data_IF_607661217954
#
_entry.id   IF_607661217954
#
_cell.length_a   1.000
_cell.length_b   1.000
_cell.length_c   1.000
_cell.angle_alpha   90.00
_cell.angle_beta   90.00
_cell.angle_gamma   90.00
#
_symmetry.space_group_name_H-M   'P 1'
#
loop_
_entity.id
_entity.type
_entity.pdbx_description
1 polymer ?
#
# COMPACT_ATOMS: atom_id res chain seq x y z
N UNK A 1 7.04 -15.96 33.44
CA UNK A 1 7.30 -16.33 32.10
C UNK A 1 6.57 -15.32 31.06
N UNK A 2 6.70 -14.14 31.27
CA UNK A 2 6.31 -13.21 30.33
C UNK A 2 7.07 -11.66 29.97
N UNK A 3 7.92 -12.00 29.66
CA UNK A 3 9.20 -11.00 28.84
C UNK A 3 8.12 -10.72 27.31
N UNK A 4 6.98 -9.74 27.42
CA UNK A 4 5.99 -9.80 26.45
C UNK A 4 7.07 -8.83 25.00
N UNK A 5 7.77 -9.09 24.76
CA UNK A 5 8.33 -7.99 24.02
C UNK A 5 7.55 -7.21 22.91
N UNK A 6 7.84 -6.24 22.47
CA UNK A 6 7.39 -5.46 21.52
C UNK A 6 7.41 -6.31 20.05
N UNK A 7 5.51 -6.15 19.54
CA UNK A 7 5.20 -7.24 18.70
C UNK A 7 6.15 -6.35 17.43
N UNK A 8 7.16 -7.76 16.68
CA UNK A 8 7.93 -6.89 15.62
C UNK A 8 7.23 -7.06 14.24
N UNK A 9 7.51 -6.51 13.68
CA UNK A 9 6.45 -6.66 12.15
C UNK A 9 6.89 -7.55 11.03
N UNK A 10 8.41 -8.31 10.94
CA UNK A 10 8.72 -9.38 10.54
C UNK A 10 8.56 -10.63 10.78
N UNK A 11 7.68 -10.83 12.10
CA UNK A 11 7.49 -12.23 12.83
C UNK A 11 5.90 -12.04 12.40
N UNK A 12 5.52 -11.20 11.61
CA UNK A 12 3.71 -11.34 11.29
C UNK A 12 3.40 -11.72 10.02
N UNK A 13 4.48 -11.37 9.09
CA UNK A 13 4.28 -11.98 7.37
C UNK A 13 4.13 -13.07 7.38
N UNK A 14 4.54 -14.53 8.18
CA UNK A 14 4.79 -15.54 8.54
C UNK A 14 3.52 -15.96 8.76
N UNK A 15 2.63 -15.75 9.72
CA UNK A 15 2.14 -15.96 10.34
C UNK A 15 0.39 -15.75 9.38
N UNK A 16 -0.21 -17.16 9.46
CA UNK A 16 -1.62 -17.19 9.34
C UNK A 16 -2.61 -15.80 9.75
N UNK A 17 -3.88 -15.69 8.63
CA UNK A 17 -4.69 -14.84 9.14
C UNK A 17 -5.42 -14.98 10.33
N UNK A 18 -5.61 -16.61 10.63
CA UNK A 18 -6.58 -16.80 12.00
C UNK A 18 -5.63 -16.42 12.84
N UNK A 19 -4.39 -17.02 13.00
CA UNK A 19 -3.48 -16.35 13.93
C UNK A 19 -3.10 -14.87 14.42
N UNK A 20 -3.02 -14.34 13.40
CA UNK A 20 -3.19 -13.11 13.82
C UNK A 20 -4.58 -12.50 14.54
N UNK A 21 -5.47 -13.01 14.02
CA UNK A 21 -6.74 -12.58 14.95
C UNK A 21 -6.46 -13.26 16.00
N UNK A 22 -6.47 -13.83 16.50
CA UNK A 22 -6.16 -14.66 17.49
C UNK A 22 -5.26 -13.43 18.73
N UNK A 23 -4.07 -13.12 18.30
CA UNK A 23 -3.19 -12.40 18.69
C UNK A 23 -3.53 -11.23 18.64
N UNK A 24 -4.64 -10.47 17.51
CA UNK A 24 -5.31 -9.33 17.75
C UNK A 24 -5.89 -9.12 19.00
N UNK A 25 -7.04 -10.34 19.33
CA UNK A 25 -8.25 -10.09 20.48
C UNK A 25 -7.16 -10.14 21.46
N UNK A 26 -6.36 -10.91 21.84
CA UNK A 26 -5.26 -10.91 22.68
C UNK A 26 -4.51 -9.83 23.27
N UNK A 27 -3.95 -9.36 22.78
CA UNK A 27 -4.09 -8.01 22.36
C UNK A 27 -4.49 -6.62 23.00
N UNK A 28 -5.54 -6.93 22.60
CA UNK A 28 -7.01 -5.65 22.77
C UNK A 28 -7.38 -6.02 24.01
N UNK A 29 -7.73 -7.16 24.43
CA UNK A 29 -8.21 -7.21 26.03
C UNK A 29 -7.12 -7.13 26.75
N UNK A 30 -5.98 -7.35 26.59
CA UNK A 30 -4.68 -6.60 27.53
C UNK A 30 -4.93 -5.09 27.42
N UNK A 31 -5.03 -4.73 26.55
CA UNK A 31 -4.81 -3.14 26.50
C UNK A 31 -6.22 -2.54 27.51
N UNK A 32 -7.46 -3.25 27.45
CA UNK A 32 -8.63 -3.35 27.87
C UNK A 32 -8.59 -2.91 29.66
N UNK A 33 -7.51 -3.93 30.13
CA UNK A 33 -7.34 -4.45 31.37
C UNK A 33 -6.20 -3.37 31.91
N UNK A 34 -5.18 -2.60 30.77
CA UNK A 34 -4.39 -1.65 31.40
C UNK A 34 -5.10 -0.64 30.74
N UNK A 35 -6.31 -0.19 30.75
CA UNK A 35 -6.90 1.09 30.34
C UNK A 35 -7.60 0.83 32.04
N UNK A 36 -8.19 0.18 32.29
CA UNK A 36 -9.52 0.14 33.51
C UNK A 36 -7.78 0.05 35.00
N UNK A 37 -6.82 -0.40 34.51
CA UNK A 37 -5.89 -0.31 35.68
C UNK A 37 -5.20 0.97 36.04
N UNK A 38 -5.22 2.00 34.72
CA UNK A 38 -5.22 3.44 34.60
C UNK A 38 -5.69 4.55 35.53
N UNK A 39 -7.23 3.54 35.76
CA UNK A 39 -8.14 4.78 36.21
C UNK A 39 -7.97 4.42 37.35
N UNK A 40 -7.58 3.12 38.08
CA UNK A 40 -7.72 2.54 39.68
C UNK A 40 -6.25 2.76 40.13
N UNK A 41 -5.52 4.26 39.76
CA UNK A 41 -4.07 4.27 39.89
C UNK A 41 -3.05 3.34 40.07
N UNK A 42 -3.27 2.33 39.25
CA UNK A 42 -1.99 1.11 39.19
C UNK A 42 -0.85 1.86 38.57
N UNK A 43 0.14 1.06 38.79
CA UNK A 43 1.87 1.07 39.16
C UNK A 43 2.27 1.66 37.67
N UNK A 44 3.21 2.70 37.59
CA UNK A 44 3.57 3.34 36.59
C UNK A 44 4.04 2.73 35.22
N UNK A 45 5.45 1.36 35.73
CA UNK A 45 5.86 0.55 35.14
C UNK A 45 4.52 0.12 34.38
N UNK A 46 3.41 -0.03 34.26
CA UNK A 46 2.23 -0.99 33.90
C UNK A 46 1.67 0.05 32.77
N UNK A 47 1.77 1.20 33.27
CA UNK A 47 1.18 2.25 32.29
C UNK A 47 1.86 2.96 31.02
N UNK A 48 3.10 3.06 31.24
CA UNK A 48 3.85 3.05 29.55
C UNK A 48 3.87 1.38 28.87
N UNK A 49 3.21 0.60 29.14
CA UNK A 49 3.07 -0.67 28.04
C UNK A 49 1.89 -0.39 27.20
N UNK A 50 1.02 0.95 27.85
CA UNK A 50 0.06 1.03 26.80
C UNK A 50 -0.02 1.48 25.61
N UNK A 51 0.82 2.53 25.78
CA UNK A 51 1.54 3.17 24.35
C UNK A 51 2.08 1.96 23.05
N UNK A 52 2.77 0.82 23.78
CA UNK A 52 3.53 -0.36 22.78
C UNK A 52 2.39 -1.42 22.54
N UNK A 53 1.31 -1.17 23.42
CA UNK A 53 0.41 -2.06 23.14
C UNK A 53 -0.49 -1.88 21.79
N UNK A 54 -0.31 -0.14 21.59
CA UNK A 54 -1.18 0.54 20.81
C UNK A 54 -0.74 0.26 19.77
N UNK A 55 0.64 0.48 19.68
CA UNK A 55 1.32 0.34 18.70
C UNK A 55 1.64 -1.56 17.99
N UNK A 56 1.69 -2.31 19.06
CA UNK A 56 1.20 -3.73 18.35
C UNK A 56 0.46 -4.03 17.56
N UNK A 57 -1.06 -3.60 18.47
CA UNK A 57 -2.44 -3.71 17.15
C UNK A 57 -1.85 -2.63 16.42
N UNK A 58 -1.58 -1.53 16.05
CA UNK A 58 -1.45 -1.28 14.95
C UNK A 58 -0.75 -1.91 13.85
N UNK A 59 0.49 -2.82 14.12
CA UNK A 59 1.09 -3.33 13.00
C UNK A 59 0.71 -4.56 12.58
N UNK A 60 -0.19 -5.07 13.78
CA UNK A 60 -0.96 -6.46 13.50
C UNK A 60 -2.38 -5.81 12.03
N UNK A 61 -2.76 -5.06 12.86
CA UNK A 61 -4.05 -4.73 11.32
C UNK A 61 -3.33 -3.77 10.27
N UNK A 62 -1.75 -3.47 10.28
CA UNK A 62 -1.67 -3.42 9.30
C UNK A 62 -1.33 -4.51 8.31
N UNK A 63 -0.66 -5.81 8.69
CA UNK A 63 -0.02 -6.96 7.73
C UNK A 63 -1.39 -7.27 7.25
N UNK A 64 -2.76 -7.75 8.29
CA UNK A 64 -3.81 -8.51 8.19
C UNK A 64 -4.36 -7.57 6.76
N UNK A 65 -4.57 -6.40 7.12
CA UNK A 65 -4.81 -5.11 5.68
C UNK A 65 -4.14 -5.31 4.19
N UNK A 66 -2.85 -4.99 4.49
CA UNK A 66 -1.86 -5.42 3.51
C UNK A 66 -2.20 -6.92 2.66
N UNK A 67 -1.87 -8.37 3.57
CA UNK A 67 -2.28 -9.07 2.82
C UNK A 67 -3.35 -9.41 2.25
N UNK A 68 -4.84 -9.29 2.46
CA UNK A 68 -6.21 -9.11 2.08
C UNK A 68 -6.23 -8.43 1.08
N UNK A 69 -5.34 -6.80 0.80
CA UNK A 69 -5.33 -6.06 -0.39
C UNK A 69 -4.46 -6.71 -1.31
N UNK A 70 -3.21 -7.61 -1.04
CA UNK A 70 -2.81 -7.99 -2.13
C UNK A 70 -3.38 -8.82 -2.91
N UNK A 71 -4.16 -10.20 -2.03
CA UNK A 71 -4.72 -11.16 -2.40
C UNK A 71 -5.99 -10.74 -3.76
N UNK A 72 -6.27 -9.75 -3.11
CA UNK A 72 -7.71 -8.85 -4.00
C UNK A 72 -7.04 -8.11 -5.42
N UNK A 73 -5.86 -7.83 -5.14
CA UNK A 73 -4.87 -7.77 -5.96
C UNK A 73 -4.83 -8.55 -7.25
N UNK A 74 -4.23 -9.63 -6.76
CA UNK A 74 -4.24 -11.07 -7.56
C UNK A 74 -5.21 -11.44 -8.47
N UNK A 75 -6.00 -11.49 -7.39
CA UNK A 75 -7.89 -11.56 -8.33
C UNK A 75 -8.54 -10.69 -9.05
N UNK A 76 -8.18 -9.53 -9.41
CA UNK A 76 -8.31 -8.30 -10.22
C UNK A 76 -7.12 -8.41 -11.49
N UNK A 77 -5.98 -8.76 -11.00
CA UNK A 77 -5.15 -7.87 -12.01
C UNK A 77 -5.10 -8.01 -13.55
N UNK A 78 -6.27 -9.09 -14.48
CA UNK A 78 -6.30 -8.88 -15.56
C UNK A 78 -7.60 -8.74 -15.83
N UNK A 79 -8.35 -7.90 -14.59
CA UNK A 79 -10.07 -7.72 -14.80
C UNK A 79 -9.78 -6.21 -15.37
N UNK A 80 -10.91 -5.69 -16.36
CA UNK A 80 -11.03 -4.85 -16.69
C UNK A 80 -11.35 -3.77 -15.86
N UNK A 81 -12.73 -3.88 -14.99
CA UNK A 81 -12.70 -3.43 -13.86
C UNK A 81 -12.36 -3.62 -12.49
N UNK A 82 -11.52 -2.69 -12.37
CA UNK A 82 -11.11 -2.47 -10.63
C UNK A 82 -11.58 -1.42 -9.67
N UNK A 83 -12.20 -2.19 -8.79
CA UNK A 83 -12.93 -1.43 -7.77
C UNK A 83 -12.19 -0.11 -7.38
N UNK A 84 -12.59 0.90 -6.88
CA UNK A 84 -11.78 2.10 -6.63
C UNK A 84 -10.91 1.90 -5.86
N UNK A 85 -10.84 1.49 -4.95
CA UNK A 85 -9.67 1.42 -3.68
C UNK A 85 -8.78 0.57 -4.12
N UNK A 86 -8.09 -0.10 -5.68
CA UNK A 86 -7.07 -1.06 -5.95
C UNK A 86 -6.84 -0.17 -7.05
N UNK A 87 -7.84 0.82 -7.98
CA UNK A 87 -7.18 1.76 -8.78
C UNK A 87 -5.95 2.31 -8.26
N UNK A 88 -4.68 2.94 -9.31
CA UNK A 88 -3.95 3.79 -8.95
C UNK A 88 -4.10 5.23 -9.11
N UNK A 89 -3.50 5.96 -7.50
CA UNK A 89 -3.80 7.06 -7.09
C UNK A 89 -3.49 8.34 -7.90
N UNK A 90 -3.88 8.23 -8.84
CA UNK A 90 -2.86 9.74 -9.65
C UNK A 90 -4.38 10.74 -9.45
N UNK A 91 -3.87 12.42 -9.84
CA UNK A 91 -4.73 13.35 -10.33
C UNK A 91 -6.10 13.26 -10.76
N UNK A 92 -7.08 13.73 -10.82
CA UNK A 92 -7.89 13.86 -12.13
C UNK A 92 -7.54 14.51 -13.22
N UNK A 93 -7.02 15.35 -13.31
CA UNK A 93 -6.61 15.62 -14.88
C UNK A 93 -5.64 14.33 -15.58
N UNK A 94 -4.64 13.94 -14.46
CA UNK A 94 -3.49 12.59 -15.55
C UNK A 94 -4.88 11.32 -15.85
N UNK A 95 -5.67 10.90 -14.89
CA UNK A 95 -6.79 10.00 -15.48
C UNK A 95 -7.50 10.81 -16.43
N UNK A 96 -7.64 12.04 -16.63
CA UNK A 96 -8.96 12.16 -18.09
C UNK A 96 -8.20 12.52 -19.34
N UNK A 97 -6.62 12.92 -19.11
CA UNK A 97 -5.85 12.95 -20.57
C UNK A 97 -5.69 11.80 -20.96
N UNK A 98 -5.67 12.06 -22.38
CA UNK A 98 -5.29 10.74 -23.47
C UNK A 98 -4.20 9.87 -23.22
N UNK A 99 -4.30 8.83 -23.34
CA UNK A 99 -3.05 7.74 -23.12
C UNK A 99 -2.24 7.99 -24.38
N UNK A 100 -0.71 7.70 -24.20
CA UNK A 100 0.38 7.89 -24.40
C UNK A 100 0.02 7.60 -26.36
N UNK A 101 -0.28 6.36 -26.33
CA UNK A 101 -1.09 5.85 -27.65
C UNK A 101 -2.04 6.52 -28.84
N UNK A 102 -2.81 6.76 -27.47
CA UNK A 102 -3.83 7.53 -28.34
C UNK A 102 -3.26 8.85 -28.64
N UNK A 103 -2.04 10.13 -27.67
CA UNK A 103 -1.53 10.98 -28.27
C UNK A 103 -0.43 10.81 -29.52
N UNK A 104 -0.30 9.68 -29.39
CA UNK A 104 1.17 9.28 -30.80
C UNK A 104 0.17 8.71 -31.70
N UNK A 105 -0.90 8.45 -32.13
CA UNK A 105 -1.77 7.97 -33.26
C UNK A 105 -1.21 9.20 -34.50
N UNK A 106 -1.34 8.73 -35.29
CA UNK A 106 -0.54 9.43 -36.26
C UNK A 106 -1.55 8.69 -37.33
N UNK A 107 -2.43 9.50 -38.44
CA UNK A 107 -2.79 9.12 -39.65
C UNK A 107 -2.37 8.24 -40.82
N UNK A 108 -2.45 7.53 -41.40
CA UNK A 108 -1.93 6.56 -42.64
C UNK A 108 -0.88 7.53 -43.43
N UNK A 109 -1.51 8.67 -43.89
CA UNK A 109 -0.92 9.20 -44.27
C UNK A 109 0.22 10.07 -43.78
N UNK A 110 0.51 10.84 -42.55
CA UNK A 110 1.13 11.42 -41.96
C UNK A 110 2.29 10.26 -41.67
N UNK A 111 1.98 9.00 -41.67
CA UNK A 111 2.78 7.79 -41.48
C UNK A 111 3.93 7.52 -42.70
N UNK A 112 3.28 7.69 -43.61
CA UNK A 112 3.68 7.53 -44.97
C UNK A 112 4.65 8.76 -45.05
N UNK A 113 4.35 10.20 -44.85
CA UNK A 113 5.06 11.26 -44.97
C UNK A 113 6.17 11.36 -44.20
N UNK A 114 6.31 11.00 -43.52
CA UNK A 114 7.09 10.56 -42.19
C UNK A 114 8.78 9.65 -42.58
N UNK A 115 7.63 8.09 -43.39
CA UNK A 115 8.84 7.28 -43.66
C UNK A 115 9.51 7.51 -44.44
N UNK A 116 9.28 8.59 -45.50
CA UNK A 116 9.59 9.34 -46.88
C UNK A 116 10.05 10.00 -46.80
N UNK A 117 10.13 10.82 -45.55
CA UNK A 117 10.57 12.66 -45.75
C UNK A 117 11.10 12.46 -44.25
N UNK A 118 11.73 11.85 -43.54
CA UNK A 118 12.02 11.83 -42.39
C UNK A 118 13.29 13.41 -42.20
N UNK A 119 12.93 13.90 -41.22
CA UNK A 119 14.14 15.23 -40.91
C UNK A 119 15.66 14.54 -40.74
N UNK A 120 16.42 15.18 -41.47
CA UNK A 120 17.93 14.63 -41.79
C UNK A 120 18.24 15.46 -40.65
N UNK A 121 19.46 15.39 -40.20
CA UNK A 121 20.40 16.25 -39.19
C UNK A 121 21.73 16.33 -40.45
N UNK A 122 21.55 17.99 -41.28
CA UNK A 122 23.07 17.89 -41.13
C UNK A 122 23.40 19.46 -40.58
N UNK A 123 24.79 19.61 -41.33
CA UNK A 123 25.78 21.03 -40.74
C UNK A 123 25.79 21.62 -41.84
N UNK A 124 26.28 22.92 -42.14
CA UNK A 124 26.56 24.00 -43.13
C UNK A 124 27.61 24.16 -42.96
N UNK A 125 29.42 23.97 -43.63
CA UNK A 125 30.99 24.42 -43.34
C UNK A 125 30.21 26.21 -43.49
N UNK A 126 31.07 26.49 -42.35
CA UNK A 126 30.98 28.15 -42.63
C UNK A 126 32.30 27.92 -43.90
N UNK A 127 32.05 29.28 -44.51
CA UNK A 127 33.48 29.80 -45.40
C UNK A 127 33.91 30.36 -44.66
#
# INVERSE_FOLDING_TARGET
>A
MSTNAKVKPGQLWGKSKDDLKKQLDELKTELGQLRVQKIAGGASSKLTRIHDLRKSIARVLTVINANQRHQLRLFYAKKKYLPLDLRPKLTRAIRRRLSKKDASRVTEKQKKKQTHFPARKYAVKAE
#
